data_IF_780888271903
#
_entry.id   IF_780888271903
#
_cell.length_a   1.000
_cell.length_b   1.000
_cell.length_c   1.000
_cell.angle_alpha   90.00
_cell.angle_beta   90.00
_cell.angle_gamma   90.00
#
_symmetry.space_group_name_H-M   'P 1'
#
loop_
_entity.id
_entity.type
_entity.pdbx_description
1 polymer ?
#
# COMPACT_ATOMS: atom_id res chain seq x y z
N UNK A 1 7.58 -29.82 9.49
CA UNK A 1 5.52 -30.04 8.98
C UNK A 1 5.95 -30.24 7.64
N UNK A 2 4.83 -31.86 7.98
CA UNK A 2 4.81 -32.75 6.58
C UNK A 2 4.35 -32.42 5.45
N UNK A 3 5.02 -32.57 4.38
CA UNK A 3 4.18 -32.54 3.19
C UNK A 3 2.63 -32.62 3.03
N UNK A 4 2.01 -33.53 4.27
CA UNK A 4 0.67 -33.93 3.74
C UNK A 4 -0.43 -32.30 3.80
N UNK A 5 0.07 -31.18 4.58
CA UNK A 5 -0.82 -30.41 4.88
C UNK A 5 -0.84 -29.48 3.51
N UNK A 6 0.28 -29.36 2.54
CA UNK A 6 0.38 -28.57 1.20
C UNK A 6 -1.09 -29.14 0.24
N UNK A 7 -1.18 -29.98 0.42
CA UNK A 7 -2.37 -30.42 -0.84
C UNK A 7 -3.31 -29.92 -1.09
N UNK A 8 -3.83 -29.28 0.16
CA UNK A 8 -5.48 -29.06 0.16
C UNK A 8 -5.60 -26.92 -0.04
N UNK A 9 -4.16 -26.54 0.20
CA UNK A 9 -4.10 -25.42 0.70
C UNK A 9 -4.32 -24.33 -0.73
N UNK A 10 -5.02 -23.14 -0.47
CA UNK A 10 -5.49 -22.82 -1.88
C UNK A 10 -4.01 -21.85 -2.45
N UNK A 11 -4.62 -21.89 -3.92
CA UNK A 11 -3.39 -21.57 -4.80
C UNK A 11 -2.84 -20.22 -3.98
N UNK A 12 -2.88 -19.06 -3.58
CA UNK A 12 -2.55 -17.99 -3.45
C UNK A 12 -1.75 -18.63 -2.20
N UNK A 13 -1.68 -19.38 -1.56
CA UNK A 13 -1.16 -19.59 -0.11
C UNK A 13 0.41 -20.87 -0.84
N UNK A 14 0.79 -21.11 -1.73
CA UNK A 14 1.09 -22.01 -2.42
C UNK A 14 2.16 -21.87 -3.22
N UNK A 15 3.56 -22.35 -3.56
CA UNK A 15 4.50 -21.94 -4.51
C UNK A 15 4.80 -20.40 -4.48
N UNK A 16 4.53 -19.63 -5.67
CA UNK A 16 5.28 -18.08 -5.77
C UNK A 16 4.22 -17.21 -5.01
N UNK A 17 3.24 -18.16 -4.32
CA UNK A 17 2.03 -17.28 -3.84
C UNK A 17 2.29 -17.93 -2.30
N UNK A 18 3.34 -18.23 -1.79
CA UNK A 18 3.41 -18.83 -0.12
C UNK A 18 3.57 -17.44 0.70
N UNK A 19 3.43 -17.39 1.66
CA UNK A 19 3.52 -16.12 2.56
C UNK A 19 4.50 -16.05 3.03
N UNK A 20 5.71 -14.89 3.11
CA UNK A 20 6.74 -14.94 4.01
C UNK A 20 6.48 -14.53 5.24
N UNK A 21 7.39 -15.24 6.14
CA UNK A 21 6.55 -15.08 7.56
C UNK A 21 8.00 -13.95 7.93
N UNK A 22 9.12 -13.79 7.73
CA UNK A 22 10.37 -13.19 8.55
C UNK A 22 10.61 -11.48 7.48
N UNK A 23 10.82 -10.96 8.15
CA UNK A 23 11.25 -9.52 7.19
C UNK A 23 12.94 -9.48 7.16
N UNK A 24 13.05 -9.63 6.10
CA UNK A 24 14.72 -9.41 5.60
C UNK A 24 15.61 -8.13 4.88
N UNK A 25 16.56 -8.54 5.27
CA UNK A 25 16.90 -7.24 4.18
C UNK A 25 18.40 -7.97 3.85
N UNK A 26 18.90 -8.24 2.79
CA UNK A 26 20.10 -8.19 2.18
C UNK A 26 20.68 -7.44 1.82
N UNK A 27 21.92 -7.20 1.48
CA UNK A 27 23.29 -6.21 1.33
C UNK A 27 24.28 -6.38 0.21
N UNK A 28 24.54 -7.91 -0.01
CA UNK A 28 25.38 -8.51 -0.87
C UNK A 28 24.03 -9.08 -2.10
N UNK A 29 23.60 -8.84 -2.81
CA UNK A 29 22.87 -8.73 -3.88
C UNK A 29 23.76 -9.14 -5.15
N UNK A 30 23.55 -10.18 -5.73
CA UNK A 30 24.00 -11.11 -6.84
C UNK A 30 23.75 -10.64 -7.84
N UNK A 31 23.77 -9.68 -9.25
CA UNK A 31 23.66 -9.08 -10.25
C UNK A 31 23.86 -10.27 -11.80
N UNK A 32 23.07 -10.22 -12.24
CA UNK A 32 23.75 -11.16 -13.51
C UNK A 32 23.21 -10.26 -14.54
N UNK A 33 23.95 -9.75 -15.52
CA UNK A 33 23.46 -8.59 -16.43
C UNK A 33 24.42 -7.33 -15.52
N UNK A 34 23.77 -6.38 -16.44
CA UNK A 34 24.19 -4.43 -16.17
C UNK A 34 22.92 -4.14 -15.71
N UNK A 35 23.36 -3.03 -14.64
CA UNK A 35 22.05 -2.21 -14.32
C UNK A 35 22.62 -0.72 -14.58
N UNK A 36 21.62 -0.33 -15.44
CA UNK A 36 22.21 1.05 -16.11
C UNK A 36 22.49 2.08 -14.63
N UNK A 37 23.88 2.52 -15.02
CA UNK A 37 23.98 3.81 -13.81
C UNK A 37 23.14 5.07 -13.90
N UNK A 38 22.11 5.38 -14.81
CA UNK A 38 21.19 5.97 -14.54
C UNK A 38 20.07 5.53 -13.24
N UNK A 39 19.97 4.79 -12.96
CA UNK A 39 18.87 4.07 -12.95
C UNK A 39 19.17 4.50 -11.17
N UNK A 40 18.89 5.37 -10.16
CA UNK A 40 18.86 6.02 -9.13
C UNK A 40 17.65 6.15 -8.65
N UNK A 41 17.28 5.32 -7.21
CA UNK A 41 16.06 5.42 -6.28
C UNK A 41 16.41 3.64 -6.05
N UNK A 42 14.40 3.48 -5.82
CA UNK A 42 13.84 2.62 -5.34
C UNK A 42 12.74 2.00 -5.75
N UNK A 43 12.94 0.30 -6.41
CA UNK A 43 12.15 -0.22 -7.08
C UNK A 43 10.94 -1.08 -5.81
N UNK A 44 9.99 -0.50 -5.88
CA UNK A 44 9.11 -1.31 -4.55
C UNK A 44 8.20 -2.18 -5.21
N UNK A 45 7.37 -2.84 -4.34
CA UNK A 45 6.17 -3.55 -4.63
C UNK A 45 5.16 -3.87 -3.50
N UNK A 46 3.96 -3.28 -3.51
CA UNK A 46 2.88 -4.25 -2.53
C UNK A 46 2.13 -5.35 -2.59
N UNK A 47 1.76 -6.30 -2.10
CA UNK A 47 1.12 -7.14 -1.79
C UNK A 47 0.98 -7.16 -0.36
N UNK A 48 -0.81 -8.50 -0.78
CA UNK A 48 -1.09 -8.78 0.59
C UNK A 48 -0.05 -10.46 0.85
N UNK A 49 0.20 -9.93 2.41
CA UNK A 49 1.06 -11.57 2.57
C UNK A 49 0.32 -11.58 4.23
N UNK A 50 -0.63 -12.91 4.31
CA UNK A 50 -0.75 -13.12 5.61
C UNK A 50 -0.29 -13.22 6.62
N UNK A 51 0.27 -13.12 7.68
CA UNK A 51 1.15 -13.23 9.00
C UNK A 51 1.32 -14.18 9.17
N UNK A 52 -0.36 -14.74 9.38
CA UNK A 52 -0.49 -16.06 9.95
C UNK A 52 -0.13 -17.81 9.09
N UNK A 53 -0.41 -16.93 7.75
CA UNK A 53 -0.30 -17.82 6.73
C UNK A 53 -1.43 -18.75 6.22
N UNK A 54 -2.60 -17.80 6.82
CA UNK A 54 -4.17 -18.28 6.62
C UNK A 54 -4.67 -17.35 5.82
N UNK A 55 -5.55 -16.89 4.74
CA UNK A 55 -6.56 -16.03 4.12
C UNK A 55 -7.59 -17.01 3.44
N UNK A 56 -8.90 -16.26 3.80
CA UNK A 56 -9.73 -16.68 3.12
C UNK A 56 -9.89 -15.88 1.82
N UNK A 57 -8.99 -15.19 1.12
CA UNK A 57 -9.21 -14.89 -0.31
C UNK A 57 -7.55 -14.14 0.18
N UNK A 58 -7.40 -14.03 -1.97
CA UNK A 58 -5.80 -13.94 -2.12
C UNK A 58 -5.63 -12.53 -1.74
N UNK A 59 -6.79 -11.37 -1.88
CA UNK A 59 -6.17 -9.96 -1.62
C UNK A 59 -6.64 -9.89 -0.18
N UNK A 60 -6.90 -11.01 0.73
CA UNK A 60 -6.87 -10.82 2.26
C UNK A 60 -5.83 -11.11 2.84
N UNK A 61 -5.17 -10.23 3.10
CA UNK A 61 -3.37 -10.25 3.84
C UNK A 61 -2.55 -8.99 4.29
N UNK A 62 -2.20 -9.04 5.28
CA UNK A 62 -1.24 -8.37 5.60
C UNK A 62 -0.61 -7.34 4.16
N UNK A 63 0.03 -6.31 4.35
CA UNK A 63 0.57 -5.74 3.49
C UNK A 63 1.96 -5.71 3.36
N UNK A 64 2.96 -6.72 2.76
CA UNK A 64 4.29 -6.91 2.60
C UNK A 64 5.00 -6.02 2.07
N UNK A 65 5.64 -4.66 2.25
CA UNK A 65 6.62 -4.38 0.79
C UNK A 65 7.69 -5.04 0.61
N UNK A 66 8.06 -4.52 -0.35
CA UNK A 66 9.45 -5.77 -1.02
C UNK A 66 10.31 -4.33 -1.64
N UNK A 67 11.50 -3.84 -1.09
CA UNK A 67 11.93 -2.88 -2.19
C UNK A 67 13.55 -3.37 -2.53
N UNK A 68 13.79 -2.96 -3.88
CA UNK A 68 15.36 -3.00 -3.90
C UNK A 68 15.68 -1.70 -4.34
N UNK A 69 16.92 -0.75 -3.78
CA UNK A 69 17.86 0.13 -3.86
C UNK A 69 18.67 -0.11 -4.56
N UNK A 70 18.62 0.75 -6.30
CA UNK A 70 19.52 1.18 -7.08
C UNK A 70 20.04 2.72 -7.24
N UNK A 71 21.06 2.35 -7.09
CA UNK A 71 22.35 3.67 -7.52
C UNK A 71 23.59 3.20 -8.39
N UNK A 72 23.95 4.32 -9.28
CA UNK A 72 25.16 4.30 -9.75
C UNK A 72 25.90 2.44 -10.49
N UNK A 73 24.89 1.58 -11.18
CA UNK A 73 24.78 0.94 -11.43
C UNK A 73 24.65 -0.39 -10.27
N UNK A 74 24.40 -0.27 -9.28
CA UNK A 74 24.56 -1.32 -7.91
C UNK A 74 22.96 -1.43 -7.34
N UNK A 75 22.86 -2.33 -6.97
CA UNK A 75 21.48 -2.58 -6.30
C UNK A 75 21.94 -2.80 -4.71
N UNK A 76 21.86 -1.91 -4.17
CA UNK A 76 22.75 -1.75 -2.67
C UNK A 76 22.06 -2.60 -1.77
N UNK A 77 20.55 -3.12 -1.63
CA UNK A 77 19.54 -4.01 -0.71
C UNK A 77 18.81 -4.07 -1.69
N UNK A 78 18.03 -5.07 -0.57
CA UNK A 78 16.73 -5.80 -1.21
C UNK A 78 16.05 -5.56 0.49
N UNK A 79 14.96 -5.28 0.55
CA UNK A 79 13.86 -5.38 2.23
C UNK A 79 12.48 -5.80 1.46
N UNK A 80 11.68 -6.82 2.54
CA UNK A 80 10.73 -6.74 2.65
C UNK A 80 10.62 -6.08 4.57
N UNK A 81 8.87 -5.17 4.26
CA UNK A 81 9.00 -5.02 5.67
C UNK A 81 6.97 -5.36 5.90
N UNK A 82 6.51 -5.46 6.56
CA UNK A 82 5.34 -5.46 6.78
C UNK A 82 4.95 -4.07 6.88
N UNK A 83 3.60 -3.43 6.86
CA UNK A 83 2.83 -2.41 7.16
C UNK A 83 2.30 -2.48 8.23
N UNK A 84 3.17 -1.83 9.63
CA UNK A 84 2.41 -2.17 10.46
C UNK A 84 1.12 -1.15 10.72
N UNK A 85 0.08 -1.41 11.10
CA UNK A 85 -1.10 -0.65 10.79
C UNK A 85 -1.32 -1.62 11.94
N UNK A 86 -2.78 -1.08 12.55
CA UNK A 86 -3.30 -1.90 14.09
C UNK A 86 -3.71 -3.49 13.85
N UNK A 87 -4.25 -3.68 12.61
CA UNK A 87 -4.45 -4.87 12.13
C UNK A 87 -3.13 -6.06 12.46
N UNK A 88 -2.27 -5.98 12.26
CA UNK A 88 -0.97 -6.79 12.50
C UNK A 88 -0.62 -6.95 13.44
N UNK A 89 -0.41 -8.37 13.80
CA UNK A 89 -0.69 -9.08 15.09
C UNK A 89 0.32 -8.19 16.25
N UNK A 90 1.46 -8.17 15.87
CA UNK A 90 2.55 -7.17 16.83
C UNK A 90 2.64 -6.01 16.32
N UNK A 91 1.50 -5.17 15.97
CA UNK A 91 1.57 -3.61 15.95
C UNK A 91 1.84 -2.66 17.06
N UNK A 92 1.82 -3.33 18.44
CA UNK A 92 1.36 -2.76 19.46
C UNK A 92 0.24 -1.69 19.90
N UNK A 93 -0.84 -2.01 18.55
CA UNK A 93 -1.70 -1.09 18.90
C UNK A 93 -2.71 -1.76 20.21
N UNK A 94 -3.72 -0.76 21.00
CA UNK A 94 -4.63 -1.33 21.68
C UNK A 94 -5.91 -1.05 21.99
N UNK A 95 -6.49 -0.99 20.25
CA UNK A 95 -7.62 -1.11 19.82
C UNK A 95 -8.47 0.18 19.81
N UNK A 96 -7.90 1.33 20.50
CA UNK A 96 -8.38 2.36 21.00
C UNK A 96 -8.19 3.48 19.27
N UNK A 97 -7.71 2.75 18.28
CA UNK A 97 -7.14 3.50 17.07
C UNK A 97 -8.47 4.18 16.95
N UNK A 98 -8.20 5.14 15.59
CA UNK A 98 -9.25 5.47 14.55
C UNK A 98 -9.67 4.28 13.58
N UNK A 99 -10.66 3.92 13.29
CA UNK A 99 -10.80 2.65 12.59
C UNK A 99 -10.55 3.14 10.95
N UNK A 100 -10.39 3.83 10.71
CA UNK A 100 -9.58 4.34 9.66
C UNK A 100 -8.40 4.12 9.56
N UNK A 101 -7.37 3.90 10.09
CA UNK A 101 -5.99 3.30 10.51
C UNK A 101 -6.08 1.92 10.18
N UNK A 102 -7.74 0.88 10.43
CA UNK A 102 -7.53 -0.28 10.18
C UNK A 102 -7.58 -1.08 8.80
N UNK A 103 -6.62 -0.52 8.86
CA UNK A 103 -5.92 -0.83 6.70
C UNK A 103 -5.02 -2.03 6.88
N UNK A 104 -4.78 -2.93 5.87
CA UNK A 104 -4.63 -3.87 5.24
C UNK A 104 -3.08 -3.14 4.78
N UNK A 105 -3.23 -2.44 4.09
CA UNK A 105 -2.20 -1.61 3.46
C UNK A 105 -1.36 -2.23 2.62
N UNK A 106 -1.95 -2.76 1.34
CA UNK A 106 -1.83 -3.89 0.75
C UNK A 106 -1.78 -4.32 -0.55
N UNK A 107 -2.44 -2.90 -0.94
CA UNK A 107 -2.86 -2.82 -2.80
C UNK A 107 -1.36 -2.52 -3.46
N UNK A 108 -1.62 -1.82 -3.16
CA UNK A 108 -0.46 -0.65 -3.80
C UNK A 108 0.82 0.17 -3.37
N UNK A 109 1.45 0.76 -3.55
CA UNK A 109 2.44 1.80 -3.49
C UNK A 109 2.98 2.86 -4.22
N UNK A 110 2.82 4.28 -3.93
CA UNK A 110 3.18 5.51 -4.22
C UNK A 110 3.75 6.06 -3.87
N UNK A 111 4.72 7.04 -4.81
CA UNK A 111 5.48 8.49 -4.22
C UNK A 111 4.40 9.45 -4.91
N UNK A 112 4.31 10.31 -3.53
CA UNK A 112 3.94 11.56 -4.31
C UNK A 112 4.64 12.59 -2.86
N UNK A 113 4.75 13.90 -3.14
CA UNK A 113 5.00 15.12 -2.37
C UNK A 113 6.38 14.46 -1.90
N UNK A 114 7.09 14.23 -1.70
CA UNK A 114 8.28 13.39 -0.91
C UNK A 114 7.90 12.17 0.00
N UNK A 115 6.87 11.84 0.05
CA UNK A 115 5.83 10.50 0.73
C UNK A 115 6.33 9.32 0.32
N UNK A 116 6.26 8.21 0.56
CA UNK A 116 6.02 6.55 0.38
C UNK A 116 4.88 6.45 0.97
N UNK A 117 3.60 5.81 -0.05
CA UNK A 117 2.16 5.94 0.91
C UNK A 117 2.26 4.39 0.18
N UNK A 118 1.79 3.66 0.92
CA UNK A 118 1.17 2.37 1.24
C UNK A 118 -0.53 2.18 1.16
N UNK A 119 -1.47 1.66 0.21
CA UNK A 119 -2.49 2.36 0.15
C UNK A 119 -3.45 0.71 0.05
N UNK A 120 -4.71 0.86 0.55
CA UNK A 120 -5.97 -0.10 0.17
C UNK A 120 -6.98 0.61 0.15
N UNK A 121 -7.93 -0.12 -0.19
CA UNK A 121 -8.81 0.72 -0.39
C UNK A 121 -9.90 1.80 0.03
N UNK A 122 -9.88 1.80 1.58
CA UNK A 122 -10.83 1.90 2.11
C UNK A 122 -10.61 2.90 3.32
N UNK A 123 -9.12 2.71 3.73
CA UNK A 123 -8.41 3.24 5.07
C UNK A 123 -7.62 4.19 4.53
N UNK A 124 -7.19 5.09 5.49
CA UNK A 124 -6.16 5.81 5.31
C UNK A 124 -4.81 5.13 5.07
N UNK A 125 -3.90 5.93 4.06
CA UNK A 125 -3.05 5.06 3.50
C UNK A 125 -2.08 5.50 4.70
N UNK A 126 -0.43 4.31 4.35
CA UNK A 126 0.08 4.66 5.44
C UNK A 126 1.98 4.67 4.85
N UNK A 127 2.37 6.47 5.50
CA UNK A 127 3.61 6.72 5.33
C UNK A 127 4.77 5.87 5.32
N UNK A 128 5.62 5.68 4.80
CA UNK A 128 6.81 4.71 4.81
C UNK A 128 8.17 5.46 4.68
N UNK A 129 9.48 4.89 5.39
CA UNK A 129 10.51 5.75 5.20
C UNK A 129 11.22 5.62 3.82
N UNK A 130 12.47 5.80 3.58
CA UNK A 130 12.92 5.05 2.14
C UNK A 130 13.45 3.71 2.45
N UNK A 131 13.37 3.55 3.79
CA UNK A 131 14.15 2.33 4.45
C UNK A 131 13.22 1.33 4.59
N UNK A 132 11.82 1.27 3.88
CA UNK A 132 10.71 0.68 3.80
C UNK A 132 10.03 0.15 5.32
N UNK A 133 10.13 1.24 6.86
CA UNK A 133 9.78 1.73 7.95
C UNK A 133 8.77 1.63 8.30
N UNK A 134 7.58 1.73 8.66
CA UNK A 134 6.21 2.32 8.85
C UNK A 134 6.33 3.60 9.71
N UNK A 135 5.99 4.68 8.80
CA UNK A 135 6.13 6.15 10.12
C UNK A 135 4.94 5.91 10.72
N UNK A 136 3.59 5.78 9.72
CA UNK A 136 2.20 5.68 10.34
C UNK A 136 1.07 6.21 9.32
N UNK A 137 -0.14 5.98 9.84
CA UNK A 137 -1.24 6.54 9.28
C UNK A 137 -0.95 8.32 8.27
N UNK A 138 -1.24 8.34 7.41
CA UNK A 138 -1.19 9.59 6.80
C UNK A 138 -2.79 10.12 6.58
N UNK A 139 -3.37 11.11 7.22
CA UNK A 139 -4.43 11.92 6.65
C UNK A 139 -4.36 13.38 6.15
N UNK A 140 -3.29 13.66 5.55
CA UNK A 140 -3.20 15.10 5.32
C UNK A 140 -3.23 16.03 6.57
N UNK A 141 -2.51 15.87 7.61
CA UNK A 141 -2.60 16.59 8.43
C UNK A 141 -4.09 16.67 9.43
N UNK A 142 -4.84 15.84 9.18
CA UNK A 142 -6.18 15.88 9.69
C UNK A 142 -7.41 16.26 8.98
N UNK A 143 -6.80 16.54 7.34
CA UNK A 143 -8.06 16.95 6.61
C UNK A 143 -8.74 15.90 5.11
N UNK A 144 -7.73 14.91 5.61
CA UNK A 144 -8.80 13.69 5.16
C UNK A 144 -9.74 12.92 6.19
N UNK A 145 -10.93 13.17 5.77
CA UNK A 145 -12.09 12.63 6.84
C UNK A 145 -12.56 11.54 6.11
N UNK A 146 -11.87 11.04 5.11
CA UNK A 146 -12.61 9.56 4.33
C UNK A 146 -11.54 8.73 4.35
N UNK A 147 -11.75 7.74 3.90
CA UNK A 147 -10.58 6.64 3.22
C UNK A 147 -9.78 7.38 2.09
N UNK A 148 -9.43 6.25 1.22
CA UNK A 148 -8.33 7.06 0.21
C UNK A 148 -8.56 5.22 -0.61
N UNK A 149 -8.75 5.79 -1.88
CA UNK A 149 -8.38 4.51 -3.58
C UNK A 149 -7.08 4.06 -3.32
N UNK A 150 -6.99 2.49 -3.74
CA UNK A 150 -5.42 2.30 -3.98
C UNK A 150 -4.89 2.69 -4.99
N UNK A 151 -5.84 3.37 -5.81
CA UNK A 151 -5.23 3.78 -7.35
C UNK A 151 -5.19 4.89 -7.95
N UNK A 152 -5.11 5.71 -6.92
CA UNK A 152 -4.75 7.59 -7.02
C UNK A 152 -4.24 7.73 -8.52
N UNK A 153 -4.08 9.23 -9.00
CA UNK A 153 -3.63 9.26 -10.33
C UNK A 153 -2.56 10.25 -10.21
N UNK A 154 -1.66 10.65 -10.56
CA UNK A 154 -0.72 12.00 -10.65
C UNK A 154 -1.14 12.48 -11.57
N UNK A 155 -1.56 13.56 -11.76
CA UNK A 155 -1.22 14.98 -13.18
C UNK A 155 -0.08 14.67 -13.19
N UNK A 156 0.71 14.63 -14.71
CA UNK A 156 1.77 14.43 -15.28
C UNK A 156 2.19 16.23 -15.66
N UNK A 157 1.13 16.91 -15.93
CA UNK A 157 1.24 18.59 -15.97
C UNK A 157 1.66 19.16 -14.67
N UNK A 158 0.81 19.28 -13.49
CA UNK A 158 0.18 19.96 -12.30
C UNK A 158 1.25 18.82 -11.22
N UNK A 159 1.40 17.53 -10.78
CA UNK A 159 2.40 17.28 -9.99
C UNK A 159 0.60 16.77 -9.27
N UNK A 160 -0.25 17.07 -9.18
CA UNK A 160 -1.40 16.81 -8.43
C UNK A 160 -1.73 15.59 -8.04
N UNK A 161 -2.19 15.02 -6.85
CA UNK A 161 -2.28 13.79 -6.33
C UNK A 161 -4.17 13.81 -6.74
N UNK A 162 -4.79 12.80 -7.93
CA UNK A 162 -6.07 12.93 -7.71
C UNK A 162 -6.35 11.46 -7.36
N UNK A 163 -7.70 11.28 -6.29
CA UNK A 163 -8.17 10.38 -5.90
C UNK A 163 -9.56 10.78 -5.41
N UNK A 164 -10.07 9.28 -4.66
CA UNK A 164 -11.48 9.14 -4.51
C UNK A 164 -11.50 7.82 -3.24
N UNK A 165 -12.19 8.51 -2.52
CA UNK A 165 -12.78 7.46 -1.37
C UNK A 165 -14.44 6.99 -1.69
N UNK A 166 -14.60 6.04 -1.61
CA UNK A 166 -16.46 5.08 -1.32
C UNK A 166 -16.71 4.32 -0.50
N UNK A 167 -17.83 4.55 0.18
CA UNK A 167 -18.45 3.57 1.13
C UNK A 167 -19.33 3.06 1.35
N UNK A 168 -19.95 2.50 2.13
CA UNK A 168 -21.06 1.73 2.40
C UNK A 168 -22.28 2.27 2.59
N UNK A 169 -22.28 3.81 3.44
CA UNK A 169 -22.74 4.55 3.80
C UNK A 169 -22.63 5.90 3.67
N UNK A 170 -23.87 6.81 3.59
CA UNK A 170 -23.64 8.46 3.03
C UNK A 170 -22.34 9.00 3.41
N UNK A 171 -21.42 9.85 2.93
CA UNK A 171 -21.66 9.90 1.68
C UNK A 171 -20.73 8.64 0.50
N UNK A 172 -21.92 8.01 -0.29
CA UNK A 172 -21.02 7.03 -0.97
C UNK A 172 -19.55 7.15 -1.63
N UNK A 173 -19.43 8.58 -1.91
CA UNK A 173 -18.37 8.46 -2.79
C UNK A 173 -17.99 9.84 -2.61
N UNK A 174 -16.74 10.05 -2.43
CA UNK A 174 -16.16 11.27 -2.62
C UNK A 174 -15.15 12.03 -3.30
N UNK A 175 -14.62 12.57 -3.77
CA UNK A 175 -13.77 13.00 -4.84
C UNK A 175 -12.55 14.10 -3.91
N UNK A 176 -11.22 13.66 -4.06
CA UNK A 176 -10.38 14.21 -3.39
C UNK A 176 -9.19 14.66 -4.48
N UNK A 177 -8.21 16.16 -4.00
CA UNK A 177 -7.46 16.34 -4.94
C UNK A 177 -6.00 17.18 -4.12
N UNK A 178 -5.00 16.01 -3.73
CA UNK A 178 -4.02 17.10 -3.13
C UNK A 178 -2.75 17.58 -4.29
N UNK A 179 -2.67 19.02 -3.75
CA UNK A 179 -1.43 19.85 -4.33
C UNK A 179 -0.19 18.92 -4.63
N UNK A 180 0.72 18.97 -5.39
CA UNK A 180 1.92 19.12 -5.93
C UNK A 180 2.72 18.59 -4.60
N UNK A 181 2.58 19.61 -3.96
CA UNK A 181 3.09 19.33 -2.47
C UNK A 181 3.03 18.50 -1.45
N UNK A 182 1.37 17.98 -1.33
CA UNK A 182 0.80 17.29 -0.73
C UNK A 182 -0.05 17.32 0.08
N UNK A 183 -0.70 18.87 -0.08
CA UNK A 183 -1.97 19.45 0.94
C UNK A 183 -2.78 18.98 0.04
N UNK A 184 -3.92 18.59 1.11
CA UNK A 184 -5.19 18.48 0.40
C UNK A 184 -6.25 19.75 0.49
N UNK A 185 -6.46 19.98 -1.14
CA UNK A 185 -6.83 21.42 -1.21
C UNK A 185 -8.12 21.38 -1.92
N UNK A 186 -8.54 20.25 -1.88
CA UNK A 186 -10.38 19.87 -2.19
C UNK A 186 -10.77 18.15 -1.99
N UNK A 187 -11.98 18.42 -1.30
CA UNK A 187 -12.70 17.36 -1.13
C UNK A 187 -14.28 17.45 -1.48
N UNK A 188 -14.64 16.92 -2.00
CA UNK A 188 -16.27 16.98 -3.31
C UNK A 188 -16.84 15.66 -3.03
N UNK A 189 -18.14 15.90 -1.92
CA UNK A 189 -19.20 14.60 -2.38
C UNK A 189 -19.70 14.27 -3.91
N UNK A 190 -19.22 13.39 -4.23
CA UNK A 190 -20.19 13.16 -5.56
C UNK A 190 -21.77 12.74 -5.36
N UNK A 191 -23.12 13.13 -5.89
CA UNK A 191 -24.19 12.23 -5.78
C UNK A 191 -24.37 11.08 -6.61
N UNK A 192 -24.27 10.17 -5.60
CA UNK A 192 -24.84 8.87 -6.48
C UNK A 192 -25.47 8.14 -5.22
N UNK A 193 -26.27 7.30 -6.07
CA UNK A 193 -28.09 6.70 -5.54
C UNK A 193 -27.47 5.70 -4.91
N UNK A 194 -26.50 5.30 -4.41
CA UNK A 194 -26.18 3.97 -3.31
C UNK A 194 -24.73 3.68 -3.51
N UNK A 195 -24.71 2.61 -2.62
CA UNK A 195 -23.29 2.37 -2.17
C UNK A 195 -22.71 1.30 -3.75
N UNK A 196 -21.32 1.54 -4.57
CA UNK A 196 -21.05 1.10 -5.28
C UNK A 196 -19.49 0.50 -5.10
N UNK A 197 -19.06 -0.59 -5.24
CA UNK A 197 -17.57 -0.65 -5.76
C UNK A 197 -16.78 0.32 -6.64
N UNK A 198 -16.03 1.31 -6.31
CA UNK A 198 -15.34 1.82 -7.48
C UNK A 198 -13.75 1.55 -6.86
N UNK A 199 -13.16 0.99 -8.06
CA UNK A 199 -12.10 0.74 -7.85
C UNK A 199 -10.69 1.38 -8.39
N UNK A 200 -10.73 1.19 -9.64
CA UNK A 200 -9.82 1.56 -10.55
C UNK A 200 -9.84 2.77 -10.65
N UNK A 201 -10.89 3.12 -11.78
CA UNK A 201 -10.90 4.75 -12.19
C UNK A 201 -12.18 5.12 -12.10
N UNK A 202 -12.22 6.84 -12.13
CA UNK A 202 -12.65 7.77 -12.44
C UNK A 202 -12.52 8.87 -13.52
N UNK A 203 -11.42 7.79 -14.84
CA UNK A 203 -11.13 8.79 -15.81
C UNK A 203 -12.43 8.78 -17.09
N UNK A 204 -12.95 7.84 -17.30
CA UNK A 204 -13.82 7.34 -18.22
C UNK A 204 -14.85 7.76 -18.14
N UNK A 205 -15.11 9.73 -18.16
CA UNK A 205 -16.00 10.26 -18.28
C UNK A 205 -16.18 10.75 -19.63
#
# INVERSE_FOLDING_TARGET
MSEAVQKDAPFWLTGNFAPTFTEHTETTLKVTGHIPPELNGRYMRNGANPETGESVHWFAGNGMIHGIELANGKANWYRNRYVRSPILKDSGADGTEDPRTQSLANTHIISHAGKILALEESHWPYELSPELETIGAYNYNGKLETGMTAHPKVCPETGELLFFAYGMVPPYLTYHRASATGELIQSEVIDVKGATMVHLSLIHI
#
